data_IF_498184539037
#
_entry.id   IF_498184539037
#
_cell.length_a   1.000
_cell.length_b   1.000
_cell.length_c   1.000
_cell.angle_alpha   90.00
_cell.angle_beta   90.00
_cell.angle_gamma   90.00
#
_symmetry.space_group_name_H-M   'P 1'
#
loop_
_entity.id
_entity.type
_entity.pdbx_description
1 polymer ?
#
# COMPACT_ATOMS: atom_id res chain seq x y z
N UNK A 1 0.10 -13.63 0.76
CA UNK A 1 -1.22 -13.58 -0.55
C UNK A 1 -0.55 -12.31 -1.61
N UNK A 2 -0.38 -11.98 -2.72
CA UNK A 2 -0.34 -10.33 -3.80
C UNK A 2 -1.70 -10.89 -4.39
N UNK A 3 -1.53 -9.69 -4.74
CA UNK A 3 -2.94 -8.68 -5.32
C UNK A 3 -1.88 -8.17 -6.45
N UNK A 4 -2.31 -8.42 -7.79
CA UNK A 4 -1.52 -7.73 -8.82
C UNK A 4 -1.92 -8.19 -10.05
N UNK A 5 -2.75 -7.32 -11.17
CA UNK A 5 -3.10 -7.20 -12.66
C UNK A 5 -2.59 -8.02 -13.08
N UNK A 6 -1.12 -7.55 -13.05
CA UNK A 6 -0.08 -8.24 -14.36
C UNK A 6 0.22 -9.50 -14.48
N UNK A 7 -0.59 -10.05 -14.99
CA UNK A 7 -0.23 -11.64 -15.41
C UNK A 7 1.50 -11.93 -16.10
N UNK A 8 2.12 -11.05 -16.62
CA UNK A 8 3.49 -10.94 -16.99
C UNK A 8 4.35 -10.92 -16.41
N UNK A 9 4.40 -10.56 -14.83
CA UNK A 9 5.32 -10.42 -14.27
C UNK A 9 5.96 -11.95 -13.06
N UNK A 10 7.18 -11.96 -12.59
CA UNK A 10 7.63 -13.02 -12.19
C UNK A 10 7.17 -12.72 -11.42
N UNK A 11 6.40 -11.67 -10.05
CA UNK A 11 5.91 -11.92 -8.89
C UNK A 11 4.67 -12.54 -8.65
N UNK A 12 4.18 -12.98 -10.05
CA UNK A 12 2.96 -13.38 -10.30
C UNK A 12 3.17 -14.89 -10.54
N UNK A 13 4.48 -15.61 -10.24
CA UNK A 13 4.87 -16.77 -10.81
C UNK A 13 4.32 -17.63 -9.90
N UNK A 14 4.27 -18.97 -9.84
CA UNK A 14 3.88 -20.01 -9.13
C UNK A 14 5.23 -20.31 -8.23
N UNK A 15 4.95 -20.47 -7.00
CA UNK A 15 5.94 -20.17 -5.67
C UNK A 15 6.45 -19.29 -5.42
N UNK A 16 6.35 -18.00 -5.81
CA UNK A 16 6.34 -16.95 -5.59
C UNK A 16 5.48 -16.10 -4.08
N UNK A 17 4.38 -16.78 -4.40
CA UNK A 17 3.54 -16.45 -2.83
C UNK A 17 2.09 -17.51 -2.70
N UNK A 18 2.06 -18.42 -2.06
CA UNK A 18 0.72 -18.71 -1.56
C UNK A 18 -0.19 -18.47 -1.98
N UNK A 19 -0.56 -17.57 -2.30
CA UNK A 19 -1.80 -16.75 -2.85
C UNK A 19 -1.60 -15.67 -4.07
N UNK A 20 -1.72 -15.74 -5.25
CA UNK A 20 -2.13 -14.73 -6.39
C UNK A 20 -3.42 -14.07 -6.78
N UNK A 21 -4.06 -12.88 -6.48
CA UNK A 21 -4.72 -12.40 -7.01
C UNK A 21 -5.09 -11.55 -8.13
N UNK A 22 -5.04 -11.83 -8.61
CA UNK A 22 -5.30 -11.66 -10.40
C UNK A 22 -6.38 -10.48 -10.54
N UNK A 23 -6.45 -9.19 -9.78
CA UNK A 23 -7.29 -8.58 -9.14
C UNK A 23 -6.40 -7.15 -9.44
N UNK A 24 -7.84 -5.64 -10.06
CA UNK A 24 -7.50 -4.37 -9.89
C UNK A 24 -6.80 -3.58 -8.46
N UNK A 25 -5.89 -3.22 -7.93
CA UNK A 25 -5.51 -2.52 -7.56
C UNK A 25 -6.11 -1.15 -7.06
N UNK A 26 -7.44 -1.74 -6.40
CA UNK A 26 -8.29 -0.28 -6.01
C UNK A 26 -8.77 -0.79 -4.94
N UNK A 27 -9.41 -0.07 -3.62
CA UNK A 27 -9.79 -0.14 -2.56
C UNK A 27 -10.79 -1.02 -2.30
N UNK A 28 -11.83 -1.04 -3.11
CA UNK A 28 -13.39 -2.31 -3.30
C UNK A 28 -12.75 -3.62 -3.06
N UNK A 29 -11.81 -4.16 -4.46
CA UNK A 29 -11.18 -5.11 -4.41
C UNK A 29 -9.94 -6.09 -3.48
N UNK A 30 -9.51 -4.69 -2.93
CA UNK A 30 -8.25 -4.72 -1.69
C UNK A 30 -8.81 -5.31 -0.79
N UNK A 31 -10.34 -4.23 -0.12
CA UNK A 31 -10.90 -5.00 0.64
C UNK A 31 -11.28 -6.10 0.99
N UNK A 32 -12.01 -6.49 -0.13
CA UNK A 32 -12.23 -7.95 -0.65
C UNK A 32 -11.69 -8.47 0.10
N UNK A 33 -9.99 -8.86 -0.58
CA UNK A 33 -8.95 -9.58 -0.14
C UNK A 33 -8.42 -9.67 0.99
N UNK A 34 -8.81 -8.68 1.75
CA UNK A 34 -8.32 -8.49 3.02
C UNK A 34 -9.32 -9.01 4.10
N UNK A 35 -10.85 -9.20 3.78
CA UNK A 35 -11.88 -9.89 3.88
C UNK A 35 -11.08 -11.13 4.40
N UNK A 36 -11.32 -11.38 2.98
CA UNK A 36 -11.27 -13.18 3.23
C UNK A 36 -9.63 -13.41 3.19
N UNK A 37 -9.05 -12.85 3.28
CA UNK A 37 -7.39 -13.75 3.76
C UNK A 37 -7.20 -12.97 5.59
N UNK A 38 -7.80 -12.08 5.96
CA UNK A 38 -7.20 -11.67 7.06
C UNK A 38 -5.93 -11.53 7.39
N UNK A 39 -5.28 -10.80 6.84
CA UNK A 39 -3.67 -10.46 7.07
C UNK A 39 -3.33 -9.84 7.99
N UNK A 40 -2.06 -10.41 8.81
CA UNK A 40 -1.98 -9.79 10.23
C UNK A 40 -1.25 -8.31 9.81
N UNK A 41 -0.73 -8.11 8.33
CA UNK A 41 -0.02 -6.61 8.06
C UNK A 41 0.07 -6.82 6.39
N UNK A 42 0.23 -5.48 5.86
CA UNK A 42 0.45 -5.44 4.69
C UNK A 42 1.45 -4.37 4.00
N UNK A 43 2.36 -5.08 2.96
CA UNK A 43 3.55 -3.71 2.66
C UNK A 43 3.10 -2.72 1.30
N UNK A 44 3.29 -1.99 1.34
CA UNK A 44 2.56 -1.19 0.20
C UNK A 44 3.46 -0.50 -0.78
N UNK A 45 4.61 -0.99 -0.17
CA UNK A 45 6.34 -0.09 -0.67
C UNK A 45 6.65 -0.91 -1.77
N UNK A 46 6.08 -1.72 -2.08
CA UNK A 46 6.66 -2.76 -3.82
C UNK A 46 5.55 -2.63 -4.84
N UNK A 47 4.65 -1.88 -4.44
CA UNK A 47 3.41 -1.98 -5.91
C UNK A 47 3.23 -0.63 -6.32
N UNK A 48 4.65 0.49 -6.63
CA UNK A 48 4.70 1.68 -6.80
C UNK A 48 3.90 2.55 -6.41
N UNK A 49 3.26 3.92 -7.45
CA UNK A 49 2.31 5.03 -6.88
C UNK A 49 1.09 3.80 -6.73
N UNK A 50 0.93 2.64 -7.84
CA UNK A 50 -0.91 2.59 -7.72
C UNK A 50 -1.09 1.86 -6.44
N UNK A 51 0.05 0.90 -5.71
CA UNK A 51 0.10 0.61 -4.61
C UNK A 51 -0.05 1.35 -3.45
N UNK A 52 0.91 2.16 -3.03
CA UNK A 52 1.08 4.04 -2.35
C UNK A 52 -0.86 4.09 -2.58
N UNK A 53 -0.86 4.76 -3.47
CA UNK A 53 -2.31 5.29 -3.50
C UNK A 53 -3.71 4.94 -3.26
N UNK A 54 -3.38 3.27 -3.33
CA UNK A 54 -4.78 2.62 -2.59
C UNK A 54 -4.61 2.03 -1.48
N UNK A 55 -3.38 1.71 -0.81
CA UNK A 55 -3.29 1.98 0.80
C UNK A 55 -3.62 3.44 1.11
N UNK A 56 -3.32 4.59 0.61
CA UNK A 56 -3.42 5.64 1.24
C UNK A 56 -5.30 5.83 1.37
N UNK A 57 -6.16 5.43 0.64
CA UNK A 57 -6.90 5.36 0.36
C UNK A 57 -7.97 4.39 1.62
N UNK A 58 -7.40 3.46 1.55
CA UNK A 58 -7.66 2.39 2.36
C UNK A 58 -7.79 2.32 3.89
N UNK A 59 -6.66 3.39 4.26
CA UNK A 59 -5.71 3.88 5.29
C UNK A 59 -7.15 5.16 5.77
N UNK A 60 -7.33 5.81 4.85
CA UNK A 60 -8.32 7.13 5.09
C UNK A 60 -9.68 6.73 5.11
N UNK A 61 -10.30 4.98 4.65
CA UNK A 61 -11.55 4.64 4.56
C UNK A 61 -11.22 3.70 5.72
N UNK A 62 -10.58 3.63 6.83
CA UNK A 62 -10.34 3.23 7.81
C UNK A 62 -10.31 1.72 7.73
N UNK A 63 -10.22 1.04 6.58
CA UNK A 63 -10.05 -0.23 6.30
C UNK A 63 -9.08 -1.24 7.32
N UNK A 64 -8.02 -0.63 7.63
CA UNK A 64 -6.63 -1.42 8.11
C UNK A 64 -6.93 -1.46 9.25
N UNK A 65 -7.72 -0.64 10.32
CA UNK A 65 -8.08 -0.38 11.33
C UNK A 65 -9.49 -1.30 11.30
N UNK A 66 -10.47 -1.35 10.78
CA UNK A 66 -11.47 -2.21 11.10
C UNK A 66 -11.35 -3.45 10.72
N UNK A 67 -9.97 -4.40 10.10
CA UNK A 67 -9.30 -5.37 9.69
C UNK A 67 -8.31 -5.69 10.95
N UNK A 68 -7.90 -4.87 11.37
CA UNK A 68 -6.86 -5.04 12.71
C UNK A 68 -4.93 -5.26 11.56
N UNK A 69 -5.37 -4.48 10.39
CA UNK A 69 -4.31 -5.27 9.77
C UNK A 69 -3.35 -4.14 9.69
N UNK A 70 -2.09 -4.43 10.13
CA UNK A 70 -1.07 -3.39 10.60
C UNK A 70 0.13 -3.07 8.74
N UNK A 71 0.32 -1.83 8.25
CA UNK A 71 1.10 -1.63 7.73
C UNK A 71 2.54 -1.73 8.34
N UNK A 72 3.49 -2.55 7.33
CA UNK A 72 4.87 -2.98 7.42
C UNK A 72 5.81 -2.31 6.53
N UNK A 73 6.82 -1.97 7.06
CA UNK A 73 7.77 -0.70 6.61
C UNK A 73 7.97 0.07 6.57
N UNK A 74 7.57 0.84 5.63
CA UNK A 74 7.25 2.44 5.93
C UNK A 74 6.26 2.98 6.31
N UNK A 75 5.65 3.59 7.36
CA UNK A 75 4.39 4.14 7.90
C UNK A 75 4.05 4.96 6.95
N UNK A 76 2.54 4.99 7.02
CA UNK A 76 1.74 5.55 6.12
C UNK A 76 1.79 6.99 5.75
N UNK A 77 1.87 7.65 7.56
CA UNK A 77 1.83 8.98 7.84
C UNK A 77 2.89 9.21 6.97
N UNK A 78 4.28 8.65 7.17
CA UNK A 78 5.58 8.73 5.64
C UNK A 78 5.22 8.62 4.68
N UNK A 79 4.72 8.05 4.13
CA UNK A 79 4.07 7.99 2.59
C UNK A 79 3.14 9.32 2.29
N UNK A 80 2.49 9.41 2.95
CA UNK A 80 1.48 10.86 3.12
C UNK A 80 1.94 11.51 2.86
N UNK A 81 3.35 11.83 3.94
CA UNK A 81 4.13 13.03 3.75
C UNK A 81 5.34 13.39 2.75
N UNK A 82 5.70 12.42 2.12
CA UNK A 82 6.59 12.46 0.88
C UNK A 82 5.68 12.65 -0.46
N UNK A 83 4.33 12.62 -0.42
CA UNK A 83 3.44 12.23 -2.14
C UNK A 83 3.14 13.95 -2.17
N UNK A 84 2.44 14.19 -1.00
CA UNK A 84 2.37 15.74 -1.39
C UNK A 84 3.34 16.89 -1.31
N UNK A 85 3.87 17.65 -2.18
CA UNK A 85 5.02 18.74 -2.77
C UNK A 85 5.32 19.89 -1.24
N UNK A 86 4.44 20.04 -0.82
CA UNK A 86 4.10 21.16 -0.37
C UNK A 86 4.63 20.38 1.52
N UNK A 87 3.96 19.58 1.74
CA UNK A 87 3.94 18.83 3.06
C UNK A 87 5.42 18.66 3.24
N UNK A 88 6.11 18.00 1.56
CA UNK A 88 7.62 17.56 1.48
C UNK A 88 8.46 18.73 1.68
N UNK A 89 8.19 20.06 1.20
CA UNK A 89 9.22 20.68 1.17
C UNK A 89 9.11 21.84 2.47
N UNK A 90 7.69 21.48 3.37
CA UNK A 90 7.41 22.00 4.59
C UNK A 90 8.61 21.04 5.54
N UNK A 91 8.35 19.65 5.52
CA UNK A 91 9.24 18.90 5.99
C UNK A 91 10.75 19.03 5.79
N UNK A 92 11.42 19.41 4.80
CA UNK A 92 12.85 19.40 4.42
C UNK A 92 13.46 20.86 5.08
N UNK A 93 12.39 21.53 5.02
CA UNK A 93 12.81 23.12 5.58
C UNK A 93 12.47 23.16 6.84
N UNK A 94 12.05 22.30 7.46
CA UNK A 94 12.09 22.09 9.19
C UNK A 94 13.21 21.51 9.55
N UNK A 95 14.00 20.94 8.49
CA UNK A 95 15.16 19.95 9.12
C UNK A 95 16.51 21.08 8.51
N UNK A 96 16.10 22.30 8.24
CA UNK A 96 17.19 23.27 7.54
C UNK A 96 17.86 23.00 6.24
N UNK A 97 16.92 22.25 5.44
CA UNK A 97 17.54 21.71 4.38
C UNK A 97 16.70 22.53 3.01
N UNK A 98 17.02 22.13 1.89
CA UNK A 98 16.37 23.27 0.81
C UNK A 98 15.48 22.26 -0.23
N UNK A 99 14.57 22.08 -0.53
CA UNK A 99 14.30 21.60 -2.47
C UNK A 99 14.08 22.67 -3.46
#
# INVERSE_FOLDING_TARGET
VLINPNIATVQTSKGMADKVYFLPLVPEYVEQVIRAERPGGVLLTFGGQTGLNCGVDLQRAGIFEKYGVRILGTPIDAIIDTEDRKIFSERISAIGEKV
#
